data_IF_200902091926
#
_entry.id   IF_200902091926
#
_cell.length_a   1.000
_cell.length_b   1.000
_cell.length_c   1.000
_cell.angle_alpha   90.00
_cell.angle_beta   90.00
_cell.angle_gamma   90.00
#
_symmetry.space_group_name_H-M   'P 1'
#
loop_
_entity.id
_entity.type
_entity.pdbx_description
1 polymer ?
#
# COMPACT_ATOMS: atom_id res chain seq x y z
N UNK A 1 3.44 3.56 -38.91
CA UNK A 1 3.92 4.22 -37.64
C UNK A 1 3.05 4.01 -36.30
N UNK A 2 3.24 3.41 -35.32
CA UNK A 2 2.42 3.16 -34.33
C UNK A 2 2.63 4.35 -33.52
N UNK A 3 2.20 5.20 -33.04
CA UNK A 3 2.30 6.09 -31.71
C UNK A 3 2.19 5.22 -30.44
N UNK A 4 3.18 5.95 -30.17
CA UNK A 4 2.94 4.98 -28.39
C UNK A 4 1.97 5.25 -28.04
N UNK A 5 1.12 4.82 -27.05
CA UNK A 5 0.18 5.35 -26.69
C UNK A 5 0.24 5.53 -25.33
N UNK A 6 -0.09 6.70 -24.84
CA UNK A 6 0.35 7.43 -23.30
C UNK A 6 0.33 6.85 -22.34
N UNK A 7 1.23 6.51 -21.41
CA UNK A 7 1.06 5.65 -19.95
C UNK A 7 -0.16 6.41 -19.47
N UNK A 8 -1.00 5.26 -18.58
CA UNK A 8 -1.86 5.76 -18.17
C UNK A 8 -1.69 7.01 -16.57
N UNK A 9 -2.85 7.82 -16.79
CA UNK A 9 -2.45 9.11 -16.02
C UNK A 9 -1.65 8.57 -14.36
N UNK A 10 -1.02 8.95 -13.87
CA UNK A 10 -0.62 8.31 -12.45
C UNK A 10 -1.75 8.51 -11.34
N UNK A 11 -2.42 9.35 -11.39
CA UNK A 11 -2.94 10.03 -10.15
C UNK A 11 -4.40 8.44 -10.65
N UNK A 12 -4.52 7.85 -11.63
CA UNK A 12 -5.85 6.71 -11.87
C UNK A 12 -4.93 5.82 -11.60
N UNK A 13 -3.44 5.45 -11.73
CA UNK A 13 -3.39 4.37 -11.32
C UNK A 13 -2.37 4.67 -9.70
N UNK A 14 -2.61 5.81 -8.79
CA UNK A 14 -2.65 5.71 -7.56
C UNK A 14 -3.72 5.16 -6.92
N UNK A 15 -5.26 5.79 -7.76
CA UNK A 15 -6.67 5.37 -7.07
C UNK A 15 -6.37 3.42 -7.39
N UNK A 16 -6.19 3.33 -8.49
CA UNK A 16 -6.02 1.61 -8.44
C UNK A 16 -4.84 1.15 -7.53
N UNK A 17 -4.03 1.79 -7.06
CA UNK A 17 -2.82 1.06 -6.19
C UNK A 17 -3.69 1.08 -4.84
N UNK A 18 -4.37 1.82 -4.28
CA UNK A 18 -5.32 1.79 -3.26
C UNK A 18 -6.27 1.17 -3.25
N UNK A 19 -7.09 0.54 -3.97
CA UNK A 19 -8.22 -0.37 -4.21
C UNK A 19 -7.20 -1.80 -3.99
N UNK A 20 -6.30 -2.12 -4.68
CA UNK A 20 -5.13 -2.71 -4.76
C UNK A 20 -4.76 -3.35 -3.58
N UNK A 21 -3.80 -2.16 -2.83
CA UNK A 21 -3.96 -2.61 -1.08
C UNK A 21 -4.73 -3.20 -0.01
N UNK A 22 -6.24 -2.85 -0.75
CA UNK A 22 -7.14 -3.12 -0.03
C UNK A 22 -7.63 -4.65 -0.27
N UNK A 23 -7.54 -5.20 -1.53
CA UNK A 23 -7.63 -6.56 -1.79
C UNK A 23 -6.59 -7.36 -2.06
N UNK A 24 -5.61 -6.97 -2.30
CA UNK A 24 -4.54 -8.12 -2.47
C UNK A 24 -4.50 -8.83 -1.38
N UNK A 25 -4.05 -10.17 -1.00
CA UNK A 25 -3.90 -11.07 0.10
C UNK A 25 -3.04 -10.84 0.97
N UNK A 26 -1.76 -10.16 0.32
CA UNK A 26 -0.71 -10.16 1.54
C UNK A 26 -1.04 -9.17 2.09
N UNK A 27 -1.91 -7.76 1.50
CA UNK A 27 -2.10 -6.43 2.22
C UNK A 27 -3.17 -6.88 3.47
N UNK A 28 -4.33 -6.50 2.30
CA UNK A 28 -5.61 -6.77 2.69
C UNK A 28 -6.28 -5.42 3.97
N UNK A 29 -5.72 -4.36 3.44
CA UNK A 29 -5.87 -3.04 4.31
C UNK A 29 -6.60 -1.85 3.60
N UNK A 30 -7.40 -1.73 4.46
CA UNK A 30 -8.37 -0.54 4.12
C UNK A 30 -8.23 0.59 4.91
N UNK A 31 -8.35 1.90 3.38
CA UNK A 31 -7.88 3.47 4.11
C UNK A 31 -6.54 4.10 4.37
N UNK A 32 -5.78 3.15 3.57
CA UNK A 32 -4.19 3.68 3.53
C UNK A 32 -5.02 5.06 2.13
N UNK A 33 -3.88 5.55 2.78
CA UNK A 33 -3.41 7.01 1.73
C UNK A 33 -2.56 6.68 0.75
N UNK A 34 -2.80 7.14 -0.62
CA UNK A 34 -1.70 6.46 -1.51
C UNK A 34 -1.23 7.83 -2.43
N UNK A 35 -0.68 8.68 -2.15
CA UNK A 35 -0.20 9.94 -2.81
C UNK A 35 1.03 10.11 -3.71
N UNK A 36 1.51 10.76 -4.56
CA UNK A 36 2.46 11.46 -4.73
C UNK A 36 3.18 12.27 -4.29
N UNK A 37 4.23 12.57 -4.07
CA UNK A 37 5.06 13.32 -3.36
C UNK A 37 6.21 13.75 -4.28
N UNK A 38 6.82 15.07 -5.04
CA UNK A 38 7.92 14.91 -6.14
C UNK A 38 7.69 13.79 -6.75
N UNK A 39 8.94 12.97 -6.90
CA UNK A 39 9.38 11.81 -7.86
C UNK A 39 9.04 10.32 -7.16
N UNK A 40 8.06 10.42 -5.62
CA UNK A 40 7.84 9.65 -4.80
C UNK A 40 6.65 9.33 -4.76
N UNK A 41 5.90 7.68 -4.75
CA UNK A 41 4.79 7.14 -4.34
C UNK A 41 4.88 7.22 -2.64
N UNK A 42 4.39 7.51 -2.03
CA UNK A 42 3.88 7.67 -0.57
C UNK A 42 2.60 6.97 -0.53
N UNK A 43 2.87 6.01 0.81
CA UNK A 43 1.71 4.90 1.14
C UNK A 43 2.12 5.47 2.78
N UNK A 44 1.01 6.06 3.26
CA UNK A 44 0.42 6.30 4.54
C UNK A 44 -1.09 5.51 5.49
N UNK A 45 -0.55 5.21 6.90
CA UNK A 45 -1.85 4.82 7.40
C UNK A 45 -1.16 4.02 8.32
N UNK A 46 -2.16 3.26 8.99
CA UNK A 46 -2.42 1.86 9.93
C UNK A 46 -2.47 1.01 9.20
N UNK A 47 -1.40 -0.04 9.61
CA UNK A 47 -1.44 -1.32 9.39
C UNK A 47 -1.52 -2.41 10.49
N UNK A 48 -2.68 -3.60 10.00
CA UNK A 48 -2.90 -4.31 10.97
C UNK A 48 -1.27 -5.01 11.67
N UNK A 49 -0.58 -5.36 10.99
CA UNK A 49 0.85 -6.31 11.04
C UNK A 49 1.69 -5.74 10.50
N UNK A 50 3.19 -6.70 10.63
CA UNK A 50 4.72 -6.15 10.47
C UNK A 50 4.64 -7.03 9.20
N UNK A 51 4.60 -8.29 9.15
CA UNK A 51 4.32 -8.73 8.03
C UNK A 51 3.44 -8.43 7.01
N UNK A 52 2.37 -7.86 7.12
CA UNK A 52 1.49 -7.13 5.45
C UNK A 52 2.14 -5.67 5.39
N UNK A 53 2.71 -5.05 6.47
CA UNK A 53 3.99 -3.82 6.02
C UNK A 53 4.77 -4.15 4.85
N UNK A 54 5.69 -5.24 5.32
CA UNK A 54 6.98 -5.65 4.58
C UNK A 54 6.69 -5.62 3.06
N UNK A 55 4.87 -6.19 2.61
CA UNK A 55 4.37 -6.36 1.41
C UNK A 55 3.97 -5.18 0.80
N UNK A 56 3.66 -3.99 1.44
CA UNK A 56 3.19 -2.92 0.72
C UNK A 56 4.45 -2.33 -0.43
N UNK A 57 5.42 -2.38 -0.53
CA UNK A 57 6.28 -1.08 -1.37
C UNK A 57 5.97 -2.28 -2.61
N UNK A 58 6.19 -3.60 -2.52
CA UNK A 58 6.11 -5.03 -3.72
C UNK A 58 4.97 -4.83 -3.72
N UNK A 59 3.69 -4.89 -3.69
CA UNK A 59 2.56 -4.59 -4.33
C UNK A 59 2.26 -3.10 -4.65
N UNK A 60 2.81 -2.47 -4.64
CA UNK A 60 2.81 -0.90 -5.15
C UNK A 60 3.50 -0.88 -6.17
N UNK A 61 4.57 -1.11 -6.48
CA UNK A 61 6.17 -1.29 -7.01
C UNK A 61 5.20 -2.56 -8.62
N UNK A 62 4.71 -3.89 -8.10
CA UNK A 62 3.90 -4.17 -9.08
C UNK A 62 3.04 -3.60 -9.75
N UNK A 63 1.66 -2.89 -9.58
CA UNK A 63 0.95 -2.42 -9.56
C UNK A 63 1.34 -1.01 -10.75
N UNK A 64 2.47 -0.29 -10.18
CA UNK A 64 2.80 0.85 -10.83
C UNK A 64 3.59 0.44 -12.20
N UNK A 65 4.53 -0.92 -12.37
CA UNK A 65 5.25 -1.21 -13.57
C UNK A 65 4.37 -1.91 -14.87
N UNK A 66 2.80 -2.63 -13.85
CA UNK A 66 2.11 -2.77 -14.92
C UNK A 66 0.96 -1.62 -15.47
N UNK A 67 1.63 -0.79 -15.49
CA UNK A 67 0.99 1.04 -15.74
C UNK A 67 1.92 1.61 -16.49
N UNK A 68 3.03 0.74 -16.66
CA UNK A 68 4.18 1.64 -17.06
C UNK A 68 4.90 2.55 -16.83
N UNK A 69 4.86 2.64 -14.66
CA UNK A 69 5.74 3.81 -14.22
C UNK A 69 6.67 3.08 -13.40
N UNK A 70 7.26 3.78 -13.14
CA UNK A 70 8.69 3.29 -12.59
C UNK A 70 9.55 4.38 -11.17
N UNK A 71 8.76 4.46 -10.60
CA UNK A 71 9.09 5.61 -9.37
C UNK A 71 8.83 4.74 -8.11
N UNK A 72 10.27 5.15 -6.90
CA UNK A 72 10.14 5.26 -5.48
C UNK A 72 9.31 4.99 -4.86
N UNK A 73 9.20 3.89 -3.86
CA UNK A 73 8.15 3.64 -3.42
C UNK A 73 8.35 3.90 -2.00
N UNK A 74 7.82 4.83 -1.47
CA UNK A 74 8.00 4.98 0.48
C UNK A 74 6.84 4.43 1.59
N UNK A 75 7.17 3.43 2.24
CA UNK A 75 6.56 3.12 3.16
C UNK A 75 6.38 4.01 4.43
N UNK A 76 5.30 4.68 4.84
CA UNK A 76 5.48 5.43 6.20
C UNK A 76 4.23 5.04 7.24
N UNK A 77 3.46 3.64 6.89
CA UNK A 77 2.57 3.22 7.63
C UNK A 77 3.46 2.69 8.49
N UNK A 78 2.52 3.09 9.60
CA UNK A 78 2.56 2.17 11.39
C UNK A 78 1.81 1.66 11.77
N UNK A 79 2.47 0.33 11.84
CA UNK A 79 1.71 -0.90 12.81
C UNK A 79 1.37 -0.25 14.07
N UNK A 80 -0.01 -0.52 14.73
CA UNK A 80 -0.78 0.01 16.24
C UNK A 80 0.41 -0.84 17.32
N UNK A 81 0.82 -0.27 18.02
CA UNK A 81 1.36 -0.98 19.38
C UNK A 81 0.19 -2.08 19.73
N UNK A 82 0.28 -3.49 19.69
CA UNK A 82 -0.37 -4.57 20.48
C UNK A 82 -0.26 -3.99 21.46
N UNK A 83 -1.42 -4.03 22.09
CA UNK A 83 -1.55 -4.23 23.86
C UNK A 83 -1.90 -5.76 24.08
N UNK A 84 -0.71 -6.23 24.74
CA UNK A 84 -0.69 -7.50 24.83
C UNK A 84 -2.00 -7.89 25.65
N UNK A 85 -2.92 -9.28 25.05
CA UNK A 85 -4.04 -9.26 25.34
C UNK A 85 -3.89 -9.66 26.94
N UNK A 86 -4.37 -9.34 27.52
CA UNK A 86 -4.87 -9.01 29.29
C UNK A 86 -6.03 -10.54 29.42
N UNK A 87 -5.26 -11.54 29.22
CA UNK A 87 -5.27 -12.77 29.99
C UNK A 87 -6.13 -12.16 31.27
N UNK A 88 -6.76 -11.55 31.48
CA UNK A 88 -7.57 -11.46 32.93
C UNK A 88 -7.50 -12.96 33.35
N UNK A 89 -6.88 -13.76 34.31
CA UNK A 89 -6.77 -15.05 34.86
C UNK A 89 -8.06 -15.12 35.81
N UNK A 90 -9.01 -14.26 35.51
CA UNK A 90 -10.39 -14.56 36.57
C UNK A 90 -11.72 -14.84 35.73
N UNK A 91 -11.62 -16.36 34.72
CA UNK A 91 -12.69 -16.54 34.53
C UNK A 91 -12.87 -17.70 35.16
N UNK A 92 -13.70 -18.15 36.95
CA UNK A 92 -13.65 -19.42 37.89
C UNK A 92 -14.11 -20.25 36.94
#
# INVERSE_FOLDING_TARGET
MTSPTPPVPLAHVLLHVRDTLATDGRVGELGLEVVAEGDDVVVRGVIATAARQAEIVSVVAEVLAAHGWSCPVRDLTRTPAVASPTTDPEQL
#
